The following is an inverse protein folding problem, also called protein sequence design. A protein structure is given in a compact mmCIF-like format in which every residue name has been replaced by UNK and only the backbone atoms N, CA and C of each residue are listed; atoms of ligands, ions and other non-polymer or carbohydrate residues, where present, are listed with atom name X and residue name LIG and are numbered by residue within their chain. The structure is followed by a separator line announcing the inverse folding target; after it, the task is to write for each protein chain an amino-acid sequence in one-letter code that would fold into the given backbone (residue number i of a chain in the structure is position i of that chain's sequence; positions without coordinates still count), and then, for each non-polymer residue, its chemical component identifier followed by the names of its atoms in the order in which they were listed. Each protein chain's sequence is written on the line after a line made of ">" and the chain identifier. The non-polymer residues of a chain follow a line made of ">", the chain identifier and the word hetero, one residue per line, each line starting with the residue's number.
data_IF_967308965098
#
_entry.id   IF_967308965098
#
_cell.length_a   1.000
_cell.length_b   1.000
_cell.length_c   1.000
_cell.angle_alpha   90.00
_cell.angle_beta   90.00
_cell.angle_gamma   90.00
#
_symmetry.space_group_name_H-M   'P 1'
#
loop_
_entity.id
_entity.type
_entity.pdbx_description
1 polymer ?
#
# COMPACT_ATOMS: atom_id res chain seq x y z
N UNK A 1 -17.90 -7.94 52.53
CA UNK A 1 -18.28 -6.86 51.34
C UNK A 1 -17.51 -5.81 51.52
N UNK A 2 -16.83 -5.15 50.26
CA UNK A 2 -15.92 -3.91 49.56
C UNK A 2 -16.30 -3.97 48.45
N UNK A 3 -17.32 -3.09 48.03
CA UNK A 3 -18.37 -2.12 46.84
C UNK A 3 -16.77 -1.92 46.03
N UNK A 4 -16.39 -2.23 45.01
CA UNK A 4 -14.96 -1.75 44.19
C UNK A 4 -16.57 -0.30 43.45
N UNK A 5 -16.33 1.01 43.58
CA UNK A 5 -16.80 1.62 42.47
C UNK A 5 -16.07 2.19 41.42
N UNK A 6 -16.26 1.66 39.84
CA UNK A 6 -15.61 1.95 38.74
C UNK A 6 -16.25 3.48 39.03
N UNK A 7 -14.66 4.60 38.68
CA UNK A 7 -14.72 5.99 38.60
C UNK A 7 -14.13 5.76 37.00
N UNK A 8 -16.27 5.95 36.13
CA UNK A 8 -15.84 6.44 35.09
C UNK A 8 -15.44 7.73 35.07
N UNK A 9 -13.74 7.84 34.39
CA UNK A 9 -13.34 8.98 34.34
C UNK A 9 -13.39 9.56 33.21
N UNK A 10 -14.41 11.38 33.02
CA UNK A 10 -14.76 11.43 31.84
C UNK A 10 -13.33 12.06 31.13
N UNK A 11 -12.86 12.00 30.24
CA UNK A 11 -11.40 12.70 29.47
C UNK A 11 -11.75 13.79 29.73
N UNK A 12 -11.01 14.62 30.30
CA UNK A 12 -10.50 16.29 30.16
C UNK A 12 -11.11 16.61 28.75
N UNK A 13 -11.79 17.65 28.40
CA UNK A 13 -11.38 18.35 27.45
C UNK A 13 -10.65 18.68 26.44
N UNK A 14 -9.97 18.61 25.18
CA UNK A 14 -9.24 18.44 24.33
C UNK A 14 -8.64 20.57 24.78
N UNK A 15 -7.64 20.41 24.61
CA UNK A 15 -7.66 22.11 24.10
C UNK A 15 -7.77 22.64 22.77
N UNK A 16 -7.72 24.14 22.41
CA UNK A 16 -8.55 24.39 21.49
C UNK A 16 -7.31 24.20 20.22
N UNK A 17 -5.54 24.31 20.68
CA UNK A 17 -4.69 23.84 19.90
C UNK A 17 -4.95 22.43 19.48
N UNK A 18 -4.92 21.42 20.06
CA UNK A 18 -5.56 19.95 19.87
C UNK A 18 -6.70 19.75 18.99
N UNK A 19 -7.63 20.48 18.85
CA UNK A 19 -8.64 20.77 17.91
C UNK A 19 -8.23 21.21 16.91
N UNK A 20 -7.73 22.51 16.53
CA UNK A 20 -7.21 22.76 15.53
C UNK A 20 -5.91 22.02 14.62
N UNK A 21 -5.08 21.62 15.46
CA UNK A 21 -4.80 20.20 14.49
C UNK A 21 -5.03 19.24 13.83
N UNK A 22 -6.04 18.39 14.82
CA UNK A 22 -6.74 17.71 14.72
C UNK A 22 -7.60 17.98 13.04
N UNK A 23 -8.24 18.74 13.10
CA UNK A 23 -9.35 19.39 11.80
C UNK A 23 -8.38 19.83 10.84
N UNK A 24 -7.30 20.38 11.12
CA UNK A 24 -5.91 19.99 9.76
C UNK A 24 -5.56 19.35 9.55
N UNK A 25 -4.96 18.00 9.94
CA UNK A 25 -4.73 16.80 9.49
C UNK A 25 -6.02 15.90 9.52
N UNK A 26 -7.43 16.08 8.95
CA UNK A 26 -8.54 15.89 8.92
C UNK A 26 -8.81 15.84 7.71
N UNK A 27 -8.45 17.58 7.72
CA UNK A 27 -8.53 18.38 5.96
C UNK A 27 -7.29 17.38 4.89
N UNK A 28 -6.44 16.97 5.56
CA UNK A 28 -4.81 17.09 4.96
C UNK A 28 -5.46 15.75 3.98
N UNK A 29 -5.75 14.72 5.64
CA UNK A 29 -5.85 13.09 5.05
C UNK A 29 -6.81 13.27 3.51
N UNK A 30 -7.66 14.07 3.81
CA UNK A 30 -9.17 13.78 3.10
C UNK A 30 -8.70 14.36 1.54
N UNK A 31 -8.05 15.60 1.11
CA UNK A 31 -7.17 16.13 0.36
C UNK A 31 -6.26 14.72 -0.14
N UNK A 32 -5.44 14.33 0.17
CA UNK A 32 -5.09 12.79 0.01
C UNK A 32 -5.64 12.01 -0.69
N UNK A 33 -7.03 11.84 0.29
CA UNK A 33 -7.82 10.56 -0.47
C UNK A 33 -8.43 11.19 -1.85
N UNK A 34 -8.92 12.30 -2.09
CA UNK A 34 -9.33 12.85 -3.22
C UNK A 34 -8.29 12.78 -4.56
N UNK A 35 -7.25 13.13 -4.31
CA UNK A 35 -5.85 13.04 -4.94
C UNK A 35 -5.75 11.73 -5.71
N UNK A 36 -5.87 10.43 -4.12
CA UNK A 36 -5.24 9.19 -4.75
C UNK A 36 -6.52 9.08 -6.01
N UNK A 37 -8.12 9.08 -5.35
CA UNK A 37 -8.95 8.46 -6.62
C UNK A 37 -9.05 9.44 -7.89
N UNK A 38 -8.53 10.66 -7.68
CA UNK A 38 -8.20 10.28 -8.96
C UNK A 38 -6.70 10.17 -9.90
N UNK A 39 -6.58 9.27 -9.52
CA UNK A 39 -5.10 8.57 -9.93
C UNK A 39 -3.85 9.72 -9.63
N UNK A 40 -3.61 10.38 -9.10
CA UNK A 40 -2.73 11.01 -8.86
C UNK A 40 -1.22 9.97 -8.06
N UNK A 41 -0.49 9.37 -9.14
CA UNK A 41 0.53 8.40 -8.54
C UNK A 41 1.38 9.11 -7.75
N UNK A 42 1.38 10.64 -7.23
CA UNK A 42 2.50 11.10 -6.39
C UNK A 42 1.80 10.90 -4.59
N UNK A 43 0.53 11.12 -4.78
CA UNK A 43 -0.41 10.71 -3.20
C UNK A 43 -0.61 9.23 -3.49
N UNK A 44 -0.67 8.28 -3.89
CA UNK A 44 -0.59 7.19 -3.90
C UNK A 44 0.56 6.46 -3.45
N UNK A 45 1.81 7.12 -4.12
CA UNK A 45 3.16 6.56 -3.57
C UNK A 45 3.40 7.15 -1.96
N UNK A 46 2.80 8.26 -1.31
CA UNK A 46 2.82 8.71 -0.12
C UNK A 46 1.91 8.00 0.53
N UNK A 47 0.66 7.42 0.31
CA UNK A 47 -0.29 6.87 1.28
C UNK A 47 0.44 5.40 1.64
N UNK A 48 0.98 4.83 0.59
CA UNK A 48 1.71 4.00 0.51
C UNK A 48 2.75 3.91 1.72
N UNK A 49 3.66 4.51 1.54
CA UNK A 49 4.68 5.03 2.71
C UNK A 49 4.11 5.29 4.29
N UNK A 50 3.05 6.23 4.01
CA UNK A 50 2.32 5.80 5.38
C UNK A 50 1.91 4.69 6.20
N UNK A 51 1.30 3.51 5.02
CA UNK A 51 0.57 2.77 5.35
C UNK A 51 2.28 1.34 6.07
N UNK A 52 2.80 1.43 5.16
CA UNK A 52 4.35 0.48 5.16
C UNK A 52 5.43 1.29 6.44
N UNK A 53 4.79 2.33 7.23
CA UNK A 53 5.50 3.15 8.46
C UNK A 53 5.06 2.04 9.57
N UNK A 54 5.87 1.74 10.43
CA UNK A 54 5.88 1.02 11.56
C UNK A 54 5.42 2.41 13.23
N UNK A 55 5.28 3.43 12.42
CA UNK A 55 5.56 4.87 13.25
C UNK A 55 3.88 4.72 13.99
N UNK A 56 3.52 4.13 15.18
CA UNK A 56 2.27 4.24 16.03
C UNK A 56 1.28 5.38 15.31
N UNK A 57 1.33 6.93 15.24
CA UNK A 57 1.09 7.62 14.74
C UNK A 57 0.42 7.69 12.65
N UNK A 58 1.20 7.33 12.22
CA UNK A 58 0.94 6.77 10.72
C UNK A 58 0.09 6.03 10.94
N UNK A 59 0.17 4.50 11.73
CA UNK A 59 -0.49 3.39 11.69
C UNK A 59 -2.28 3.85 12.07
N UNK A 60 -2.49 5.11 12.66
CA UNK A 60 -3.47 5.51 13.14
C UNK A 60 -4.37 6.12 11.46
N UNK A 61 -3.35 7.22 10.81
CA UNK A 61 -3.69 8.19 9.75
C UNK A 61 -3.86 7.30 8.58
N UNK A 62 -3.08 5.70 8.53
CA UNK A 62 -3.42 4.99 7.65
C UNK A 62 -4.85 4.43 7.44
N UNK A 63 -5.09 3.97 8.96
CA UNK A 63 -6.19 3.29 8.86
C UNK A 63 -7.74 4.79 8.59
N UNK A 64 -7.62 5.77 9.38
CA UNK A 64 -8.09 6.52 8.80
C UNK A 64 -8.68 7.16 7.21
N UNK A 65 -7.15 6.77 6.53
CA UNK A 65 -7.20 7.22 5.18
C UNK A 65 -7.53 5.98 4.04
N UNK A 66 -7.39 4.56 4.56
CA UNK A 66 -8.32 3.30 4.16
C UNK A 66 -9.29 3.48 4.37
N UNK A 67 -10.17 3.28 5.78
CA UNK A 67 -12.02 3.92 5.47
C UNK A 67 -11.99 5.03 4.76
N UNK A 68 -11.72 6.13 4.82
CA UNK A 68 -12.50 6.83 3.55
C UNK A 68 -12.21 5.95 2.10
N UNK A 69 -10.97 5.33 1.91
CA UNK A 69 -11.01 5.00 0.74
C UNK A 69 -12.00 3.32 0.43
N UNK A 70 -12.02 2.77 1.12
CA UNK A 70 -12.92 1.62 1.26
C UNK A 70 -13.92 1.63 0.00
N UNK A 71 -14.72 2.60 -0.80
CA UNK A 71 -15.71 2.49 -0.97
C UNK A 71 -15.41 2.93 -2.62
N UNK A 72 -14.40 3.15 -2.91
CA UNK A 72 -13.38 3.17 -4.16
C UNK A 72 -12.82 1.53 -4.34
N UNK A 73 -12.98 0.71 -3.54
CA UNK A 73 -12.16 -0.39 -3.54
C UNK A 73 -13.16 -1.67 -4.10
N UNK A 74 -12.55 -2.73 -4.32
CA UNK A 74 -12.95 -4.32 -4.35
C UNK A 74 -13.37 -4.45 -5.90
N UNK A 75 -13.32 -3.69 -6.66
CA UNK A 75 -13.47 -3.81 -8.16
C UNK A 75 -12.17 -4.69 -8.81
N UNK A 76 -11.30 -4.24 -8.58
CA UNK A 76 -9.87 -4.92 -9.20
C UNK A 76 -9.46 -6.29 -9.42
N UNK A 77 -9.18 -6.85 -10.13
CA UNK A 77 -8.95 -8.49 -10.22
C UNK A 77 -7.30 -8.18 -9.22
N UNK A 78 -7.28 -9.28 -8.58
CA UNK A 78 -6.14 -9.84 -7.68
C UNK A 78 -5.35 -10.51 -8.74
N UNK A 79 -4.00 -10.89 -8.76
CA UNK A 79 -3.06 -11.92 -9.39
C UNK A 79 -2.13 -12.25 -8.50
N UNK A 80 -1.67 -13.23 -7.92
CA UNK A 80 -0.70 -13.54 -7.43
C UNK A 80 0.43 -14.11 -8.05
N UNK A 81 2.02 -14.06 -7.91
CA UNK A 81 2.77 -14.50 -9.03
C UNK A 81 3.43 -14.73 -7.68
N UNK A 82 3.47 -16.12 -7.69
CA UNK A 82 5.26 -16.85 -7.09
C UNK A 82 6.06 -17.76 -7.13
N UNK A 83 7.43 -18.30 -6.65
CA UNK A 83 8.21 -19.13 -7.66
C UNK A 83 9.51 -18.77 -7.39
N UNK A 84 10.21 -19.90 -7.57
CA UNK A 84 11.91 -19.88 -7.41
C UNK A 84 12.42 -18.44 -7.59
N UNK A 85 13.55 -17.63 -7.36
CA UNK A 85 14.45 -16.73 -7.66
C UNK A 85 15.10 -17.25 -8.98
N UNK A 86 15.20 -16.27 -9.98
CA UNK A 86 15.73 -16.29 -11.50
C UNK A 86 14.34 -16.94 -12.69
N UNK A 87 13.58 -17.29 -11.98
CA UNK A 87 12.25 -18.28 -12.69
C UNK A 87 12.13 -17.97 -14.18
N UNK A 88 12.09 -16.30 -14.38
CA UNK A 88 11.35 -15.46 -15.06
C UNK A 88 10.36 -14.59 -14.24
N UNK A 89 9.78 -14.48 -12.93
CA UNK A 89 8.06 -14.25 -12.53
C UNK A 89 8.60 -12.43 -13.59
N UNK A 90 9.75 -11.71 -13.22
CA UNK A 90 9.27 -10.33 -13.34
C UNK A 90 9.48 -10.68 -14.50
N UNK A 91 9.79 -11.24 -15.98
CA UNK A 91 9.79 -11.16 -17.18
C UNK A 91 8.32 -11.25 -17.85
N UNK A 92 7.74 -12.63 -16.99
CA UNK A 92 6.51 -12.43 -17.29
C UNK A 92 5.49 -11.70 -17.01
N UNK A 93 5.07 -11.11 -15.80
CA UNK A 93 4.50 -9.96 -15.29
C UNK A 93 4.87 -8.53 -15.90
N UNK A 94 6.85 -8.10 -16.83
CA UNK A 94 6.66 -7.01 -17.92
C UNK A 94 5.48 -7.37 -18.75
N UNK A 95 5.19 -8.68 -19.64
CA UNK A 95 4.71 -8.99 -20.62
C UNK A 95 3.57 -9.10 -20.76
N UNK A 96 2.78 -9.62 -19.03
CA UNK A 96 1.57 -9.87 -18.66
C UNK A 96 1.24 -7.86 -19.01
N UNK A 97 1.62 -7.68 -18.19
CA UNK A 97 1.11 -6.37 -17.66
C UNK A 97 1.19 -5.26 -19.10
N UNK A 98 2.21 -5.45 -19.86
CA UNK A 98 2.10 -4.48 -21.35
C UNK A 98 0.83 -5.05 -22.08
N UNK A 99 0.34 -6.48 -21.92
CA UNK A 99 -0.64 -7.13 -22.77
C UNK A 99 -2.35 -6.44 -22.26
N UNK A 100 -2.13 -6.82 -20.68
CA UNK A 100 -3.77 -5.88 -19.90
C UNK A 100 -3.36 -4.51 -20.56
N UNK A 101 -2.45 -3.39 -19.93
CA UNK A 101 -2.53 -2.57 -20.79
C UNK A 101 -3.05 -1.90 -22.31
N UNK A 102 -2.45 -2.89 -23.50
CA UNK A 102 -2.85 -2.98 -24.26
C UNK A 102 -4.39 -2.89 -24.30
N UNK A 103 -5.18 -3.84 -23.66
CA UNK A 103 -6.72 -4.18 -24.12
C UNK A 103 -7.06 -3.18 -23.03
N UNK A 104 -6.76 -2.07 -22.38
CA UNK A 104 -7.79 -0.91 -21.85
C UNK A 104 -7.10 -0.87 -20.40
N UNK A 105 -6.21 -1.87 -19.12
CA UNK A 105 -6.51 -2.28 -18.19
C UNK A 105 -5.79 -1.08 -17.87
N UNK A 106 -5.47 -0.63 -16.12
CA UNK A 106 -4.31 0.11 -15.54
C UNK A 106 -3.52 -1.25 -14.41
N UNK A 107 -2.78 -1.25 -14.44
CA UNK A 107 -1.87 -2.25 -13.91
C UNK A 107 -1.32 -1.54 -12.42
N UNK A 108 -1.19 -2.22 -11.41
CA UNK A 108 -0.47 -2.21 -10.12
C UNK A 108 0.34 -3.59 -10.20
N UNK A 109 1.75 -3.13 -9.81
CA UNK A 109 2.67 -4.46 -9.64
C UNK A 109 2.86 -3.51 -8.01
N UNK A 110 3.20 -5.40 -7.43
CA UNK A 110 3.44 -4.79 -5.92
C UNK A 110 4.31 -6.12 -5.72
N UNK A 111 6.26 -5.57 -5.57
CA UNK A 111 6.80 -6.25 -5.37
C UNK A 111 7.18 -6.48 -3.96
N UNK A 112 6.84 -7.83 -3.18
CA UNK A 112 7.31 -8.25 -2.01
C UNK A 112 8.32 -8.71 -1.73
N UNK A 113 9.40 -8.35 -1.73
CA UNK A 113 11.13 -9.03 -0.66
C UNK A 113 11.37 -9.13 0.69
N UNK A 114 10.91 -10.49 0.68
CA UNK A 114 11.43 -11.02 2.37
C UNK A 114 12.62 -10.31 2.78
N UNK A 115 13.46 -10.73 2.30
CA UNK A 115 14.87 -10.53 1.90
C UNK A 115 15.69 -9.20 2.03
N UNK A 116 14.77 -7.88 1.55
CA UNK A 116 15.43 -6.64 1.02
C UNK A 116 16.55 -6.45 2.39
N UNK A 117 15.77 -6.57 3.95
CA UNK A 117 16.63 -6.02 4.70
C UNK A 117 18.32 -6.53 4.55
N UNK A 118 18.95 -7.42 3.83
CA UNK A 118 20.39 -7.79 4.14
C UNK A 118 21.05 -7.45 2.81
N UNK A 119 20.78 -6.63 1.58
CA UNK A 119 21.65 -6.58 0.80
C UNK A 119 21.54 -5.54 -0.14
N UNK A 120 20.40 -4.41 0.51
CA UNK A 120 20.33 -2.86 0.33
C UNK A 120 20.20 -2.66 -1.67
N UNK A 121 20.09 -3.99 -2.08
CA UNK A 121 20.32 -3.01 -3.74
C UNK A 121 19.21 -3.76 -4.27
N UNK A 122 18.41 -3.95 -3.35
CA UNK A 122 16.93 -4.72 -4.34
C UNK A 122 15.88 -3.80 -5.19
N UNK A 123 16.18 -2.71 -4.64
CA UNK A 123 15.25 -2.12 -5.20
C UNK A 123 14.85 -0.92 -6.14
N UNK A 124 16.29 -1.21 -7.02
CA UNK A 124 16.75 -0.31 -8.22
C UNK A 124 16.71 -1.77 -9.58
N UNK A 125 16.90 -3.43 -8.72
CA UNK A 125 17.00 -4.78 -9.74
C UNK A 125 15.65 -4.76 -10.64
N UNK A 126 14.28 -4.42 -9.52
CA UNK A 126 12.71 -4.98 -9.80
C UNK A 126 12.82 -4.18 -11.07
N UNK A 127 12.84 -2.45 -11.20
CA UNK A 127 12.40 -1.87 -11.95
C UNK A 127 13.32 -1.67 -13.18
N UNK A 128 14.35 -2.17 -13.39
CA UNK A 128 15.08 -2.56 -14.19
C UNK A 128 15.18 -4.03 -14.68
N UNK A 129 13.94 -4.72 -14.23
CA UNK A 129 13.65 -6.12 -15.13
C UNK A 129 12.51 -6.13 -15.48
N UNK A 130 11.49 -5.11 -15.57
CA UNK A 130 10.43 -4.60 -15.65
C UNK A 130 10.38 -3.68 -16.41
N UNK A 131 11.10 -3.07 -17.42
CA UNK A 131 11.51 -1.68 -18.14
C UNK A 131 10.33 -1.28 -18.96
N UNK A 132 9.85 -1.98 -20.02
CA UNK A 132 8.61 -1.92 -20.34
C UNK A 132 7.32 -1.10 -19.37
N UNK A 133 6.65 -2.12 -18.55
CA UNK A 133 6.25 -1.39 -17.56
C UNK A 133 6.32 -0.19 -16.59
N UNK A 134 7.78 0.00 -16.32
CA UNK A 134 8.01 0.73 -15.18
C UNK A 134 8.12 1.93 -16.06
N UNK A 135 8.31 2.15 -17.38
CA UNK A 135 7.98 3.35 -18.36
C UNK A 135 6.14 3.74 -18.76
N UNK A 136 5.49 2.87 -18.28
CA UNK A 136 4.14 3.16 -18.66
C UNK A 136 3.18 3.81 -18.04
N UNK A 137 2.85 4.78 -18.41
CA UNK A 137 2.03 5.95 -17.87
C UNK A 137 0.74 5.05 -16.88
N UNK A 138 -0.02 3.81 -17.57
CA UNK A 138 -1.32 2.91 -17.22
C UNK A 138 -0.43 1.60 -15.93
N UNK A 139 0.74 2.19 -15.68
CA UNK A 139 1.16 0.93 -14.79
C UNK A 139 1.87 1.84 -13.56
N UNK A 140 2.01 0.94 -12.52
CA UNK A 140 2.40 1.70 -10.92
C UNK A 140 3.29 0.22 -10.74
N UNK A 141 4.57 0.74 -10.59
CA UNK A 141 5.66 -0.51 -9.67
C UNK A 141 6.01 -0.37 -8.72
N UNK A 142 6.02 -1.38 -6.95
CA UNK A 142 6.27 -0.18 -5.83
C UNK A 142 6.81 -1.76 -5.42
N UNK A 143 7.69 -1.56 -5.38
CA UNK A 143 8.86 -2.35 -4.47
C UNK A 143 8.71 -2.53 -2.74
N UNK A 144 7.99 -2.93 -2.17
CA UNK A 144 7.64 -3.45 -0.51
C UNK A 144 8.70 -3.57 0.32
N UNK A 145 9.58 -2.73 0.94
CA UNK A 145 10.66 -3.40 1.52
C UNK A 145 9.95 -4.20 2.81
N UNK A 146 9.87 -5.52 2.82
CA UNK A 146 9.45 -6.60 4.23
C UNK A 146 9.93 -6.57 5.31
N UNK A 147 10.00 -5.24 5.88
CA UNK A 147 10.63 -5.18 7.33
C UNK A 147 8.72 -5.59 8.32
N UNK A 148 9.48 -7.04 8.65
CA UNK A 148 8.48 -7.09 9.89
C UNK A 148 8.15 -8.86 9.56
N UNK A 149 7.38 -9.16 10.79
CA UNK A 149 6.98 -10.84 10.96
C UNK A 149 5.86 -10.54 9.60
N UNK A 150 5.73 -12.36 9.40
CA UNK A 150 4.92 -12.68 8.07
C UNK A 150 3.53 -11.82 7.93
N UNK A 151 3.07 -12.24 8.99
CA UNK A 151 1.91 -11.40 9.21
C UNK A 151 1.65 -9.60 9.09
N UNK A 152 2.56 -8.75 9.50
CA UNK A 152 2.69 -7.79 9.63
C UNK A 152 2.47 -7.20 7.75
N UNK A 153 3.77 -8.15 7.13
CA UNK A 153 4.02 -7.99 5.66
C UNK A 153 2.64 -8.69 4.89
N UNK A 154 2.01 -9.26 4.77
CA UNK A 154 0.47 -9.75 4.76
C UNK A 154 -0.50 -8.32 4.60
N UNK A 155 -0.49 -8.07 5.94
CA UNK A 155 -1.04 -6.64 5.85
C UNK A 155 -1.06 -5.71 5.39
N UNK A 156 0.09 -5.31 5.58
CA UNK A 156 0.78 -4.00 4.57
C UNK A 156 0.12 -4.40 3.10
N UNK A 157 0.52 -5.70 2.57
CA UNK A 157 0.39 -5.77 1.31
C UNK A 157 -1.27 -5.43 0.97
N UNK A 158 -2.00 -6.58 1.50
CA UNK A 158 -3.43 -5.95 1.42
C UNK A 158 -3.60 -4.24 1.38
N UNK A 159 -3.18 -3.60 2.73
CA UNK A 159 -3.62 -2.35 2.68
C UNK A 159 -3.17 -1.37 1.31
N UNK A 160 -1.81 -2.00 0.95
CA UNK A 160 -1.37 -0.75 -0.57
C UNK A 160 -2.73 -1.59 -1.72
N UNK A 161 -2.64 -3.17 -1.92
CA UNK A 161 -3.64 -3.00 -2.71
C UNK A 161 -5.09 -2.78 -2.80
N UNK A 162 -5.33 -2.28 -1.75
CA UNK A 162 -6.34 -1.31 -1.48
C UNK A 162 -6.02 0.43 -1.61
N UNK A 163 -4.85 0.73 -1.71
CA UNK A 163 -4.75 2.28 -2.27
C UNK A 163 -4.66 1.46 -3.82
N UNK A 164 -3.88 0.93 -4.16
CA UNK A 164 -3.83 0.73 -5.60
C UNK A 164 -5.08 0.91 -6.20
N UNK A 165 -6.20 0.52 -5.80
CA UNK A 165 -7.51 0.07 -6.24
C UNK A 165 -8.46 1.43 -6.41
N UNK A 166 -8.58 1.90 -5.08
CA UNK A 166 -8.58 3.15 -5.04
C UNK A 166 -8.25 4.45 -5.92
N UNK A 167 -6.81 3.89 -6.38
CA UNK A 167 -6.32 4.90 -7.34
C UNK A 167 -6.48 4.63 -8.27
N UNK A 168 -7.28 3.94 -8.92
CA UNK A 168 -8.28 3.45 -10.19
C UNK A 168 -7.23 2.23 -10.89
N UNK A 169 -6.19 1.42 -10.40
CA UNK A 169 -5.74 0.46 -11.41
C UNK A 169 -6.63 -0.76 -10.39
N UNK A 170 -6.98 -1.28 -12.38
CA UNK A 170 -8.38 -2.49 -11.89
C UNK A 170 -7.87 -3.68 -12.05
N UNK A 171 -6.35 -3.97 -12.12
CA UNK A 171 -5.47 -4.96 -11.99
C UNK A 171 -4.47 -4.76 -10.99
N UNK A 172 -4.14 -5.38 -9.91
CA UNK A 172 -3.22 -5.59 -9.05
C UNK A 172 -2.58 -6.89 -9.22
N UNK A 173 -1.04 -6.96 -9.14
CA UNK A 173 -0.38 -8.08 -9.41
C UNK A 173 0.68 -8.01 -7.89
N UNK A 174 0.57 -9.00 -7.27
CA UNK A 174 1.45 -8.86 -6.47
C UNK A 174 2.39 -10.19 -6.47
N UNK A 175 4.06 -10.06 -6.96
CA UNK A 175 4.61 -10.78 -6.73
C UNK A 175 5.37 -10.76 -5.63
N UNK A 176 5.49 -12.15 -5.37
CA UNK A 176 6.30 -12.74 -4.02
C UNK A 176 7.60 -13.22 -4.28
N UNK A 177 8.44 -13.53 -3.17
CA UNK A 177 9.82 -14.35 -3.54
C UNK A 177 9.49 -15.54 -3.47
N UNK A 178 9.29 -17.16 -3.46
CA UNK A 178 8.79 -18.18 -3.11
C UNK A 178 9.93 -18.62 -1.86
N UNK A 179 8.36 -18.68 -0.43
CA UNK A 179 9.84 -18.68 0.88
C UNK A 179 9.16 -20.28 0.66
N UNK A 180 10.25 -21.34 1.00
CA UNK A 180 10.00 -23.30 0.75
C UNK A 180 10.95 -23.58 0.68
N UNK A 181 12.29 -22.87 0.77
CA UNK A 181 13.53 -23.90 0.45
C UNK A 181 14.10 -24.01 2.16
#
# INVERSE_FOLDING_TARGET
>A
MASGGSTDEVPAPRSPETLARQTFDTLALAELARRIVSGDRAALARAITLVESSRPSHRRRAQELLQELLPHTGKAHRIGITGVPGVGKSTIIDQLGINLIADGHRVAVLAVDPTSRRTGGSILGDKTRMQRLATNDRAFIRPSPTSGTLGGVARRTRETMLLAEAAGYDVVIVETVGVGQ
#
